data_IF_162263761896
#
_entry.id   IF_162263761896
#
_cell.length_a   1.000
_cell.length_b   1.000
_cell.length_c   1.000
_cell.angle_alpha   90.00
_cell.angle_beta   90.00
_cell.angle_gamma   90.00
#
_symmetry.space_group_name_H-M   'P 1'
#
loop_
_entity.id
_entity.type
_entity.pdbx_description
1 polymer ?
#
# COMPACT_ATOMS: atom_id res chain seq x y z
N UNK A 1 52.68 -4.07 -29.88
CA UNK A 1 52.49 -5.23 -28.87
C UNK A 1 50.96 -5.51 -29.31
N UNK A 2 50.29 -6.40 -30.57
CA UNK A 2 49.39 -7.44 -30.19
C UNK A 2 48.39 -6.59 -29.40
N UNK A 3 46.72 -6.97 -29.69
CA UNK A 3 46.36 -7.45 -30.83
C UNK A 3 45.12 -7.19 -31.46
N UNK A 4 44.09 -7.81 -32.29
CA UNK A 4 43.23 -7.52 -33.85
C UNK A 4 41.75 -7.49 -33.42
N UNK A 5 41.42 -6.79 -34.23
CA UNK A 5 39.88 -6.91 -34.84
C UNK A 5 38.90 -7.86 -34.92
N UNK A 6 37.54 -7.65 -34.86
CA UNK A 6 36.23 -8.74 -35.27
C UNK A 6 35.89 -7.50 -35.91
N UNK A 7 35.23 -8.00 -37.47
CA UNK A 7 34.64 -7.39 -37.81
C UNK A 7 33.06 -7.82 -38.31
N UNK A 8 32.31 -7.15 -39.11
CA UNK A 8 30.58 -7.12 -39.32
C UNK A 8 30.81 -8.71 -39.99
N UNK A 9 28.98 -9.20 -39.50
CA UNK A 9 28.49 -10.38 -40.92
C UNK A 9 27.20 -10.59 -40.68
N UNK A 10 26.74 -10.16 -41.57
CA UNK A 10 25.08 -10.16 -41.72
C UNK A 10 24.68 -11.91 -42.23
N UNK A 11 23.21 -12.69 -41.70
CA UNK A 11 22.39 -13.03 -42.58
C UNK A 11 21.87 -14.33 -41.63
N UNK A 12 21.19 -14.39 -42.02
CA UNK A 12 20.28 -15.45 -42.79
C UNK A 12 19.52 -16.58 -41.97
N UNK A 13 17.72 -16.67 -42.16
CA UNK A 13 17.20 -17.99 -41.71
C UNK A 13 17.34 -19.12 -42.46
N UNK A 14 16.64 -20.19 -41.83
CA UNK A 14 16.13 -21.37 -42.48
C UNK A 14 15.77 -22.16 -41.22
N UNK A 15 14.37 -22.35 -40.87
CA UNK A 15 13.20 -23.12 -41.89
C UNK A 15 13.64 -24.05 -42.64
N UNK A 16 13.13 -24.97 -41.63
CA UNK A 16 13.17 -26.38 -42.10
C UNK A 16 11.37 -27.32 -41.87
N UNK A 17 10.81 -27.01 -42.47
CA UNK A 17 9.33 -27.86 -42.84
C UNK A 17 9.63 -28.36 -44.09
N UNK A 18 9.04 -29.94 -43.75
CA UNK A 18 8.75 -30.65 -45.06
C UNK A 18 9.19 -32.37 -44.56
N UNK A 19 7.89 -33.28 -44.39
CA UNK A 19 6.76 -33.09 -45.44
C UNK A 19 5.94 -34.67 -45.54
N UNK A 20 4.92 -34.75 -45.35
CA UNK A 20 4.07 -35.82 -45.44
C UNK A 20 3.92 -37.16 -46.46
N UNK A 21 4.32 -38.37 -45.94
CA UNK A 21 3.43 -38.81 -47.33
C UNK A 21 2.17 -40.08 -46.77
N UNK A 22 1.27 -39.74 -47.38
CA UNK A 22 -0.08 -40.50 -47.70
C UNK A 22 0.29 -41.58 -48.47
N UNK A 23 -0.21 -43.09 -47.89
CA UNK A 23 -0.84 -43.62 -48.92
C UNK A 23 -1.39 -44.97 -48.29
N UNK A 24 -2.97 -45.03 -49.01
CA UNK A 24 -4.29 -45.34 -48.41
C UNK A 24 -4.07 -47.13 -48.61
N UNK A 25 -5.21 -47.24 -47.58
CA UNK A 25 -6.69 -48.38 -47.38
C UNK A 25 -6.43 -49.62 -48.15
N UNK A 26 -6.83 -50.74 -48.32
CA UNK A 26 -8.20 -51.42 -47.56
C UNK A 26 -8.21 -52.49 -46.60
N UNK A 27 -9.83 -52.34 -45.79
CA UNK A 27 -10.46 -53.25 -45.64
C UNK A 27 -9.94 -54.88 -44.83
N UNK A 28 -10.34 -55.04 -43.64
CA UNK A 28 -11.41 -55.85 -44.03
C UNK A 28 -11.80 -56.84 -42.13
N UNK A 29 -13.26 -56.67 -42.04
CA UNK A 29 -13.97 -57.78 -40.89
C UNK A 29 -12.95 -59.16 -39.97
N UNK A 30 -13.08 -58.99 -38.95
CA UNK A 30 -12.91 -60.28 -38.47
C UNK A 30 -12.80 -60.39 -36.52
N UNK A 31 -14.01 -60.83 -36.38
CA UNK A 31 -14.41 -61.00 -35.29
C UNK A 31 -13.45 -61.91 -34.55
N UNK A 32 -12.89 -61.90 -33.17
CA UNK A 32 -12.77 -63.35 -32.19
C UNK A 32 -12.33 -62.57 -31.15
N UNK A 33 -12.69 -62.29 -29.89
CA UNK A 33 -12.70 -63.03 -28.89
C UNK A 33 -11.40 -63.00 -27.65
N UNK A 34 -12.14 -62.68 -27.05
CA UNK A 34 -11.46 -63.12 -24.99
C UNK A 34 -10.17 -63.67 -24.93
N UNK A 35 -8.92 -63.00 -24.33
CA UNK A 35 -8.46 -63.53 -23.06
C UNK A 35 -7.39 -62.60 -22.74
N UNK A 36 -7.71 -61.73 -21.43
CA UNK A 36 -6.29 -60.94 -21.21
C UNK A 36 -7.05 -60.21 -19.60
N UNK A 37 -8.31 -60.76 -19.10
CA UNK A 37 -8.53 -60.78 -17.80
C UNK A 37 -7.55 -61.17 -16.61
N UNK A 38 -6.44 -60.48 -16.13
CA UNK A 38 -5.95 -60.83 -14.84
C UNK A 38 -4.64 -60.08 -14.65
N UNK A 39 -5.12 -59.24 -14.32
CA UNK A 39 -3.87 -58.15 -13.57
C UNK A 39 -4.83 -56.89 -13.50
N UNK A 40 -5.55 -56.27 -12.83
CA UNK A 40 -5.75 -55.09 -12.97
C UNK A 40 -5.80 -54.98 -11.13
N UNK A 41 -4.83 -54.34 -10.87
CA UNK A 41 -4.34 -53.46 -9.54
C UNK A 41 -5.34 -52.63 -8.39
N UNK A 42 -6.08 -53.28 -7.72
CA UNK A 42 -7.07 -51.95 -7.34
C UNK A 42 -6.14 -51.12 -6.79
N UNK A 43 -6.39 -49.86 -7.43
CA UNK A 43 -5.50 -48.75 -6.56
C UNK A 43 -6.64 -48.64 -5.23
N UNK A 44 -6.08 -48.64 -4.17
CA UNK A 44 -6.66 -48.10 -2.78
C UNK A 44 -6.70 -46.29 -3.46
N UNK A 45 -7.64 -46.14 -3.38
CA UNK A 45 -8.11 -44.58 -3.44
C UNK A 45 -7.95 -44.34 -2.38
N UNK A 46 -6.74 -43.53 -1.45
CA UNK A 46 -6.65 -43.25 -0.10
C UNK A 46 -7.51 -42.16 0.06
N UNK A 47 -8.87 -42.35 1.09
CA UNK A 47 -10.06 -41.90 1.22
C UNK A 47 -9.16 -40.37 1.92
N UNK A 48 -8.80 -39.55 1.68
CA UNK A 48 -8.32 -38.07 2.13
C UNK A 48 -9.55 -37.48 2.94
N UNK A 49 -9.47 -38.05 4.10
CA UNK A 49 -10.52 -37.52 5.04
C UNK A 49 -10.43 -35.75 4.85
N UNK A 50 -11.58 -34.79 4.55
CA UNK A 50 -11.21 -33.57 3.97
C UNK A 50 -11.69 -32.74 5.38
N UNK A 51 -10.61 -32.05 5.65
CA UNK A 51 -10.29 -31.32 6.79
C UNK A 51 -11.37 -29.91 6.66
N UNK A 52 -12.77 -29.99 6.83
CA UNK A 52 -13.23 -28.94 6.78
C UNK A 52 -12.93 -28.03 8.51
N UNK A 53 -12.66 -26.78 7.53
CA UNK A 53 -12.72 -26.00 9.21
C UNK A 53 -13.94 -24.81 9.45
N UNK A 54 -14.71 -24.90 10.94
CA UNK A 54 -15.16 -24.11 11.46
C UNK A 54 -14.95 -23.06 10.48
N UNK A 55 -16.51 -22.61 11.13
CA UNK A 55 -17.07 -21.03 9.62
C UNK A 55 -16.62 -20.20 11.10
N UNK A 56 -15.66 -19.33 10.42
CA UNK A 56 -15.44 -17.92 11.66
C UNK A 56 -16.09 -17.10 11.14
N UNK A 57 -17.29 -16.72 11.96
CA UNK A 57 -18.22 -15.45 11.74
C UNK A 57 -17.14 -13.89 12.23
N UNK A 58 -16.95 -13.53 11.40
CA UNK A 58 -16.23 -12.13 11.94
C UNK A 58 -17.53 -11.17 11.79
N UNK A 59 -17.82 -10.40 12.94
CA UNK A 59 -18.84 -9.43 13.55
C UNK A 59 -17.94 -8.01 13.50
N UNK A 60 -18.03 -7.43 12.60
CA UNK A 60 -17.53 -6.14 12.24
C UNK A 60 -17.93 -5.35 13.20
N UNK A 61 -17.13 -5.08 14.47
CA UNK A 61 -17.56 -3.81 15.43
C UNK A 61 -17.76 -2.69 14.76
N UNK A 62 -18.79 -2.45 15.57
CA UNK A 62 -19.17 -0.78 15.13
C UNK A 62 -18.31 -0.06 14.51
N UNK A 63 -18.27 0.68 13.27
CA UNK A 63 -17.26 1.72 13.48
C UNK A 63 -17.44 2.84 14.09
N UNK A 64 -17.26 2.87 15.07
CA UNK A 64 -17.05 4.11 16.37
C UNK A 64 -15.75 4.43 16.45
N UNK A 65 -15.01 3.77 16.44
CA UNK A 65 -13.21 3.96 16.19
C UNK A 65 -12.44 3.38 14.88
N UNK A 66 -12.40 4.09 13.41
CA UNK A 66 -11.68 3.81 12.81
C UNK A 66 -9.93 3.91 12.88
N UNK A 67 -9.77 3.33 13.06
CA UNK A 67 -7.84 3.52 13.07
C UNK A 67 -7.15 4.34 11.58
N UNK A 68 -8.20 5.08 10.60
CA UNK A 68 -7.71 5.80 9.44
C UNK A 68 -9.13 6.63 9.49
N UNK A 69 -9.67 6.94 10.33
CA UNK A 69 -11.12 7.94 10.40
C UNK A 69 -12.56 7.27 9.08
N UNK A 70 -13.42 8.03 9.46
CA UNK A 70 -13.62 9.40 10.09
C UNK A 70 -13.64 9.39 10.89
N UNK A 71 -13.10 9.98 12.04
CA UNK A 71 -13.22 11.02 13.53
C UNK A 71 -14.36 11.80 13.23
N UNK A 72 -15.10 11.22 14.07
CA UNK A 72 -16.37 12.00 14.72
C UNK A 72 -15.94 13.29 15.80
N UNK A 73 -14.59 12.87 16.53
CA UNK A 73 -14.22 14.31 17.38
C UNK A 73 -12.90 15.05 17.04
N UNK A 74 -12.06 15.15 17.86
CA UNK A 74 -11.33 16.22 17.66
C UNK A 74 -9.94 15.27 18.58
N UNK A 75 -10.69 14.09 19.38
CA UNK A 75 -9.75 13.25 19.89
C UNK A 75 -10.13 11.66 19.14
N UNK A 76 -8.56 11.19 18.38
CA UNK A 76 -8.72 10.12 17.57
C UNK A 76 -8.65 9.22 18.68
N UNK A 77 -9.03 7.72 19.08
CA UNK A 77 -8.51 6.89 19.76
C UNK A 77 -7.36 5.51 19.06
N UNK A 78 -7.78 5.59 18.05
CA UNK A 78 -7.07 4.61 17.00
C UNK A 78 -5.98 4.89 16.15
N UNK A 79 -5.21 4.40 15.51
CA UNK A 79 -3.83 4.56 14.33
C UNK A 79 -3.49 3.22 13.88
N UNK A 80 -3.15 3.31 12.63
CA UNK A 80 -2.48 2.08 11.80
C UNK A 80 -1.22 2.81 11.59
N UNK A 81 -0.30 4.30 11.84
CA UNK A 81 0.70 4.90 11.50
C UNK A 81 1.75 4.00 12.58
N UNK A 82 1.67 3.85 13.76
CA UNK A 82 2.40 3.11 14.74
C UNK A 82 3.13 1.85 15.21
N UNK A 83 2.42 0.82 14.27
CA UNK A 83 2.16 -0.42 14.52
C UNK A 83 2.08 -1.43 12.83
N UNK A 84 1.28 -0.14 11.64
CA UNK A 84 1.24 -0.76 10.42
C UNK A 84 -0.18 -1.97 11.28
N UNK A 85 -0.78 -1.78 11.66
CA UNK A 85 -2.25 -2.98 11.91
C UNK A 85 -2.94 -1.45 12.80
N UNK A 86 -4.32 -1.43 12.96
CA UNK A 86 -5.36 -0.95 13.57
C UNK A 86 -5.09 -1.37 15.66
N UNK A 87 -4.38 -0.38 15.55
CA UNK A 87 -3.93 -0.14 17.49
C UNK A 87 -4.34 0.61 17.76
N UNK A 88 -4.77 0.68 19.46
CA UNK A 88 -5.44 1.83 20.20
C UNK A 88 -3.78 2.68 20.79
N UNK A 89 -4.54 3.86 20.58
CA UNK A 89 -3.01 5.01 20.86
C UNK A 89 -2.26 4.29 22.39
N UNK A 90 -3.28 3.63 22.85
CA UNK A 90 -2.52 3.77 24.42
C UNK A 90 -1.97 2.41 24.19
N UNK A 91 -1.74 1.68 23.28
CA UNK A 91 -1.54 0.23 23.30
C UNK A 91 0.16 0.05 22.39
N UNK A 92 0.40 1.77 21.90
CA UNK A 92 1.50 1.94 21.34
C UNK A 92 2.86 2.20 21.81
N UNK A 93 3.87 1.20 21.40
CA UNK A 93 5.25 1.83 22.01
C UNK A 93 5.89 2.82 21.79
N UNK A 94 5.14 3.57 20.98
CA UNK A 94 6.10 4.98 20.28
C UNK A 94 4.57 6.02 20.29
N UNK A 95 5.78 7.30 20.18
CA UNK A 95 4.42 8.36 20.39
C UNK A 95 3.99 8.86 19.27
N UNK A 96 2.84 8.71 19.07
CA UNK A 96 1.44 9.40 18.11
C UNK A 96 0.66 10.06 18.28
N UNK A 97 0.78 11.47 17.67
CA UNK A 97 -0.38 12.08 17.56
C UNK A 97 -1.06 12.03 16.47
N UNK A 98 -2.27 11.89 16.69
CA UNK A 98 -3.43 12.17 15.36
C UNK A 98 -4.04 13.76 15.18
N UNK A 99 -4.31 14.50 14.34
CA UNK A 99 -4.93 15.28 14.02
C UNK A 99 -6.10 15.27 13.20
N UNK A 100 -7.21 15.10 13.36
CA UNK A 100 -8.24 14.79 13.02
C UNK A 100 -9.08 15.84 12.07
N UNK A 101 -9.94 14.97 10.87
CA UNK A 101 -10.33 15.84 10.25
C UNK A 101 -11.23 17.24 11.07
N UNK A 102 -11.89 16.56 11.78
CA UNK A 102 -12.88 17.64 12.77
C UNK A 102 -11.77 18.98 13.47
N UNK A 103 -10.80 18.35 14.30
CA UNK A 103 -9.94 19.79 14.43
C UNK A 103 -9.18 20.75 13.32
N UNK A 104 -8.93 19.62 12.02
CA UNK A 104 -8.67 20.55 10.57
C UNK A 104 -9.62 21.82 10.29
N UNK A 105 -10.88 21.31 10.19
CA UNK A 105 -12.04 21.91 9.89
C UNK A 105 -12.18 23.04 11.24
N UNK A 106 -12.81 22.80 12.66
CA UNK A 106 -12.75 23.79 13.28
C UNK A 106 -11.82 24.55 13.24
N UNK A 107 -10.39 24.25 12.97
CA UNK A 107 -9.50 25.62 12.65
C UNK A 107 -8.73 25.77 11.14
N UNK A 108 -10.16 25.90 10.36
CA UNK A 108 -9.80 26.44 8.98
C UNK A 108 -8.07 26.07 8.20
N UNK A 109 -7.75 24.97 8.47
CA UNK A 109 -6.21 24.92 8.21
C UNK A 109 -6.56 24.94 6.14
N UNK A 110 -5.74 25.69 6.03
CA UNK A 110 -4.91 25.81 4.96
C UNK A 110 -3.95 25.34 4.43
N UNK A 111 -3.38 24.47 4.86
CA UNK A 111 -1.69 23.89 4.69
C UNK A 111 -1.38 22.89 5.56
N UNK A 112 -0.61 21.89 5.46
CA UNK A 112 -0.06 20.79 6.19
C UNK A 112 0.73 21.14 7.68
N UNK A 113 1.27 22.37 7.34
CA UNK A 113 2.08 23.43 8.50
C UNK A 113 0.84 23.63 9.34
N UNK A 114 0.43 24.53 9.19
CA UNK A 114 -0.79 25.22 9.81
C UNK A 114 -1.80 23.45 10.49
N UNK A 115 -1.96 22.53 9.95
CA UNK A 115 -2.66 21.43 10.61
C UNK A 115 -1.58 20.78 11.66
N UNK A 116 0.06 21.14 11.70
CA UNK A 116 0.74 20.73 12.67
C UNK A 116 0.97 21.39 13.85
N UNK A 117 0.69 22.70 13.17
CA UNK A 117 0.83 23.55 14.52
C UNK A 117 0.65 23.82 16.02
N UNK A 118 -0.45 22.73 16.28
CA UNK A 118 -0.90 22.63 17.58
C UNK A 118 0.13 20.92 17.89
N UNK A 119 0.92 20.28 17.33
CA UNK A 119 1.53 18.72 17.65
C UNK A 119 2.41 19.20 18.61
N UNK A 120 2.76 18.72 19.72
CA UNK A 120 4.12 18.79 20.37
C UNK A 120 4.82 17.91 19.86
N UNK A 121 6.24 18.79 19.79
CA UNK A 121 6.96 17.96 19.47
C UNK A 121 8.04 18.49 17.78
N UNK A 122 6.60 19.08 17.38
CA UNK A 122 6.25 19.23 15.81
C UNK A 122 7.01 21.24 15.21
N UNK A 123 7.82 21.83 14.89
CA UNK A 123 8.25 22.78 14.90
C UNK A 123 7.93 23.13 12.94
N UNK A 124 6.58 23.93 12.86
CA UNK A 124 6.55 24.62 11.46
C UNK A 124 7.31 25.50 11.37
N UNK A 125 6.82 26.20 9.75
CA UNK A 125 6.87 27.40 9.62
C UNK A 125 8.44 27.88 9.33
N UNK A 126 9.41 27.26 9.23
CA UNK A 126 10.52 27.13 8.77
C UNK A 126 11.27 28.42 8.56
N UNK A 127 10.43 28.33 7.41
CA UNK A 127 10.62 29.86 6.54
C UNK A 127 9.61 30.91 6.26
N UNK A 128 8.79 31.11 6.94
CA UNK A 128 8.01 32.06 7.02
C UNK A 128 6.54 31.96 5.92
N UNK A 129 7.05 33.02 5.13
CA UNK A 129 6.41 33.15 4.43
C UNK A 129 6.35 32.72 2.85
N UNK A 130 7.39 31.74 2.67
CA UNK A 130 7.93 30.57 1.65
C UNK A 130 6.49 29.68 1.58
N UNK A 131 5.11 29.81 0.83
CA UNK A 131 4.61 28.93 1.22
C UNK A 131 4.40 28.18 -0.27
N UNK A 132 5.54 27.47 -0.82
CA UNK A 132 5.81 26.76 -1.78
C UNK A 132 5.58 25.30 -1.74
N UNK A 133 5.87 25.04 -0.14
CA UNK A 133 6.20 23.57 0.14
C UNK A 133 5.83 23.63 1.65
N UNK A 134 5.68 22.22 2.29
CA UNK A 134 5.37 22.17 3.84
C UNK A 134 6.45 21.61 4.03
N UNK A 135 7.34 22.53 5.23
CA UNK A 135 8.19 23.02 5.93
C UNK A 135 7.80 22.74 7.58
N UNK A 136 8.48 21.35 7.88
CA UNK A 136 8.14 21.18 9.37
C UNK A 136 9.22 20.02 9.77
N UNK A 137 9.67 20.30 11.01
CA UNK A 137 10.93 19.32 11.97
C UNK A 137 9.96 18.92 12.82
N UNK A 138 10.40 17.31 13.47
CA UNK A 138 9.73 16.98 14.62
C UNK A 138 11.24 16.39 15.65
N UNK A 139 10.96 16.76 16.89
CA UNK A 139 11.65 16.75 17.99
C UNK A 139 13.33 17.87 17.34
N UNK A 140 13.00 18.71 16.08
CA UNK A 140 14.40 19.44 16.15
C UNK A 140 15.37 18.64 14.71
N UNK A 141 15.24 17.72 13.81
CA UNK A 141 15.02 17.16 12.97
C UNK A 141 14.41 17.44 12.03
N UNK A 142 14.91 17.68 10.54
CA UNK A 142 13.82 17.98 9.28
C UNK A 142 13.03 16.58 8.74
N UNK A 143 12.23 16.83 8.94
CA UNK A 143 11.51 15.32 8.52
C UNK A 143 10.53 16.47 6.81
N UNK A 144 10.58 17.33 5.93
CA UNK A 144 10.03 17.53 4.84
C UNK A 144 10.32 16.86 4.02
N UNK A 145 11.65 16.51 3.64
CA UNK A 145 12.23 15.64 2.76
C UNK A 145 11.55 14.28 2.54
N UNK A 146 12.32 13.46 3.93
CA UNK A 146 11.84 11.67 3.71
C UNK A 146 10.92 11.79 5.30
N UNK A 147 10.20 12.84 5.66
CA UNK A 147 9.10 11.98 6.58
C UNK A 147 7.72 11.99 6.18
N UNK A 148 7.59 12.75 4.81
CA UNK A 148 6.35 13.04 4.97
C UNK A 148 5.50 11.60 3.70
N UNK A 149 4.53 11.13 4.19
CA UNK A 149 3.74 9.82 3.86
C UNK A 149 2.51 10.31 3.50
N UNK A 150 1.95 9.45 2.42
CA UNK A 150 0.59 9.66 2.37
C UNK A 150 0.00 8.03 2.14
N UNK A 151 -0.92 7.96 3.11
CA UNK A 151 -1.47 6.42 3.31
C UNK A 151 -0.77 5.27 3.80
N UNK A 152 0.30 5.49 4.44
CA UNK A 152 1.47 4.86 4.45
C UNK A 152 2.98 4.74 3.83
N UNK A 153 2.40 5.23 2.33
CA UNK A 153 3.48 5.34 1.13
C UNK A 153 4.55 6.66 1.46
N UNK A 154 5.76 6.08 1.32
CA UNK A 154 6.64 7.66 1.28
C UNK A 154 6.12 8.34 0.21
N UNK A 155 6.36 9.88 0.42
CA UNK A 155 6.04 10.48 -0.44
C UNK A 155 7.15 11.34 -0.17
N UNK A 156 8.74 10.73 -0.42
CA UNK A 156 10.05 11.69 -0.68
C UNK A 156 10.08 12.49 -2.08
N UNK A 157 10.61 13.88 -1.00
CA UNK A 157 11.05 15.18 -1.87
C UNK A 157 12.59 14.86 -2.10
N UNK A 158 12.58 15.22 -3.53
CA UNK A 158 14.16 15.46 -3.44
C UNK A 158 14.26 16.79 -3.91
N UNK A 159 14.98 17.58 -3.46
CA UNK A 159 14.92 19.19 -4.20
C UNK A 159 13.98 20.12 -3.92
N UNK A 160 13.44 20.15 -5.56
CA UNK A 160 12.10 21.42 -5.55
C UNK A 160 11.16 20.65 -6.06
N UNK A 161 11.12 19.06 -6.44
CA UNK A 161 10.20 18.37 -6.71
C UNK A 161 8.77 17.83 -5.53
N UNK A 162 8.54 18.40 -4.46
CA UNK A 162 7.52 18.33 -3.63
C UNK A 162 6.49 18.81 -3.88
N UNK A 163 5.59 18.15 -3.81
CA UNK A 163 4.05 19.14 -4.22
C UNK A 163 3.61 18.92 -2.95
N UNK A 164 2.85 20.29 -2.43
CA UNK A 164 2.52 20.61 -1.10
C UNK A 164 0.96 19.58 -0.62
N UNK A 165 0.91 19.39 0.25
CA UNK A 165 -0.41 18.58 0.72
C UNK A 165 -1.67 19.67 0.93
N UNK A 166 -2.80 19.42 0.01
CA UNK A 166 -3.88 19.89 0.41
C UNK A 166 -4.86 19.28 1.40
N UNK A 167 -5.05 20.48 2.55
CA UNK A 167 -5.71 19.50 3.85
C UNK A 167 -7.21 19.02 3.36
N UNK A 168 -7.91 19.40 2.86
CA UNK A 168 -8.80 19.34 2.26
C UNK A 168 -9.79 17.64 2.09
N UNK A 169 -8.36 17.28 1.16
CA UNK A 169 -8.65 15.73 0.81
C UNK A 169 -8.17 14.90 1.60
N UNK A 170 -7.57 14.96 2.94
CA UNK A 170 -7.03 14.60 3.75
C UNK A 170 -8.30 14.18 4.99
N UNK A 171 -8.31 12.94 5.32
CA UNK A 171 -9.40 12.41 6.09
C UNK A 171 -8.72 12.73 7.79
N UNK A 172 -7.68 12.82 7.77
CA UNK A 172 -6.64 12.94 9.42
C UNK A 172 -4.82 13.05 8.79
N UNK A 173 -4.16 13.31 9.93
CA UNK A 173 -3.32 13.82 10.01
C UNK A 173 -2.51 12.51 11.05
N UNK A 174 -1.45 11.39 10.88
CA UNK A 174 -0.69 11.14 12.05
C UNK A 174 0.64 11.00 12.01
N UNK A 175 1.03 12.16 12.96
CA UNK A 175 2.48 12.06 13.41
C UNK A 175 3.17 11.15 14.21
N UNK A 176 4.23 10.17 13.76
CA UNK A 176 4.80 9.32 13.90
C UNK A 176 6.51 9.81 14.62
N UNK A 177 6.66 10.05 16.41
CA UNK A 177 7.61 10.71 16.20
C UNK A 177 8.90 9.95 16.93
N UNK A 178 10.20 9.91 16.48
CA UNK A 178 10.98 9.10 16.85
C UNK A 178 11.89 8.38 15.87
N UNK A 179 12.61 7.24 16.14
CA UNK A 179 12.74 6.24 14.63
C UNK A 179 11.74 5.75 14.75
N UNK A 180 11.64 5.76 13.13
CA UNK A 180 10.56 4.64 12.41
C UNK A 180 10.92 3.83 11.25
N UNK A 181 12.39 3.53 10.92
CA UNK A 181 13.01 3.14 10.36
C UNK A 181 12.72 1.48 10.51
N UNK A 182 12.27 0.94 11.52
CA UNK A 182 11.82 -0.76 11.34
C UNK A 182 10.31 -0.48 10.80
N UNK A 183 9.21 -0.24 10.72
CA UNK A 183 8.38 0.02 9.78
C UNK A 183 8.36 0.45 8.64
N UNK A 184 8.99 1.70 8.04
CA UNK A 184 8.95 2.61 6.83
C UNK A 184 10.09 2.44 6.55
N UNK A 185 11.48 1.94 6.37
CA UNK A 185 12.37 2.28 6.17
C UNK A 185 13.50 3.67 6.48
N UNK A 186 13.85 4.11 4.97
CA UNK A 186 14.73 5.36 5.50
C UNK A 186 13.91 6.26 5.58
N UNK A 187 14.06 7.12 6.87
CA UNK A 187 12.96 7.95 7.01
C UNK A 187 14.41 8.74 7.88
N UNK A 188 13.63 10.08 8.43
CA UNK A 188 13.83 11.34 9.03
C UNK A 188 13.80 10.31 10.28
N UNK A 189 15.37 11.09 11.49
CA UNK A 189 14.83 10.27 12.46
C UNK A 189 14.32 11.05 13.95
N UNK A 190 13.65 12.18 13.22
CA UNK A 190 12.70 12.65 14.21
C UNK A 190 11.34 12.25 14.17
N UNK A 191 10.75 11.45 12.95
CA UNK A 191 9.92 10.83 12.78
C UNK A 191 9.07 11.15 11.67
N UNK A 192 8.29 10.58 11.14
CA UNK A 192 7.05 10.93 9.94
C UNK A 192 5.94 11.56 10.39
N UNK A 193 5.14 11.98 8.97
CA UNK A 193 4.03 12.51 9.37
C UNK A 193 3.39 12.01 7.92
N UNK A 194 2.56 10.96 8.21
CA UNK A 194 1.14 10.30 7.85
C UNK A 194 0.31 11.07 7.28
N UNK A 195 0.09 11.53 6.33
CA UNK A 195 -1.41 12.06 5.34
C UNK A 195 -2.38 10.94 5.10
N UNK A 196 -3.47 10.99 5.90
CA UNK A 196 -4.71 9.14 5.59
C UNK A 196 -5.79 10.45 4.58
N UNK A 197 -5.92 10.06 3.46
CA UNK A 197 -6.56 10.69 2.23
C UNK A 197 -8.56 10.06 2.95
N UNK A 198 -9.40 10.94 2.38
CA UNK A 198 -10.77 10.46 2.53
C UNK A 198 -10.95 9.70 1.60
N UNK A 199 -11.78 8.48 2.31
CA UNK A 199 -12.56 6.94 1.48
C UNK A 199 -13.98 7.33 1.35
N UNK A 200 -14.30 6.66 0.07
CA UNK A 200 -15.73 6.56 0.09
C UNK A 200 -16.30 5.97 1.10
N UNK A 201 -18.06 6.54 1.50
CA UNK A 201 -18.04 6.04 2.57
C UNK A 201 -19.40 6.03 2.17
N UNK A 202 -20.04 4.53 2.87
CA UNK A 202 -20.97 3.38 2.85
C UNK A 202 -22.59 4.14 2.98
N UNK A 203 -22.59 5.39 3.12
CA UNK A 203 -23.45 6.38 2.77
C UNK A 203 -23.55 7.36 2.00
N UNK A 204 -24.87 8.18 1.19
CA UNK A 204 -24.83 9.14 0.98
C UNK A 204 -24.60 10.06 1.08
N UNK A 205 -23.30 10.86 0.71
CA UNK A 205 -22.95 12.31 1.38
C UNK A 205 -22.66 13.45 0.24
N UNK A 206 -22.61 14.55 0.77
CA UNK A 206 -22.28 15.62 -0.72
C UNK A 206 -22.17 17.09 0.34
N UNK A 207 -21.07 17.86 -0.04
CA UNK A 207 -20.55 18.87 0.59
C UNK A 207 -19.84 19.90 -0.36
N UNK A 208 -20.32 21.00 -0.70
CA UNK A 208 -19.96 22.62 -1.40
C UNK A 208 -19.14 23.29 -0.59
N UNK A 209 -18.39 23.98 -0.56
CA UNK A 209 -17.38 24.90 -0.21
C UNK A 209 -17.50 25.81 -1.25
N UNK A 210 -17.07 27.15 -1.07
CA UNK A 210 -17.00 28.18 -1.70
C UNK A 210 -16.18 29.41 -0.77
N UNK A 211 -15.29 30.07 -1.47
CA UNK A 211 -14.61 30.78 -1.07
C UNK A 211 -15.28 32.15 -1.62
N UNK A 212 -15.35 33.25 -1.09
CA UNK A 212 -15.92 34.64 -1.22
C UNK A 212 -14.41 35.60 -1.26
#
# INVERSE_FOLDING_TARGET
MKKPSCVSGTARKQLVSATRRRFNRPLSYGLLSSSALLFASTASAQTSDTTELDTVTVEAAAIADSAVGPDSTIVAERTTTGSKTDTDLLDLSSAVSVVTEEEMRTRNVQNLEQALSYTAGVTVDQYASDDRYDYFMIRGFNATSLGTYRDGLSRRTVNFTGGKLEPYGLQRIDVLKGSTSTLFGLNAPGGLVNAITKRPLDYEFGEIYTTL
#
